data_IF_863161267676
#
_entry.id   IF_863161267676
#
_cell.length_a   1.000
_cell.length_b   1.000
_cell.length_c   1.000
_cell.angle_alpha   90.00
_cell.angle_beta   90.00
_cell.angle_gamma   90.00
#
_symmetry.space_group_name_H-M   'P 1'
#
loop_
_entity.id
_entity.type
_entity.pdbx_description
1 polymer ?
#
# COMPACT_ATOMS: atom_id res chain seq x y z
N UNK A 1 -6.33 38.90 20.81
CA UNK A 1 -5.61 39.75 19.33
C UNK A 1 -4.91 38.41 18.58
N UNK A 2 -4.83 38.68 17.11
CA UNK A 2 -4.04 37.50 16.27
C UNK A 2 -3.03 37.33 16.96
N UNK A 3 -2.46 36.45 16.77
CA UNK A 3 -1.21 35.99 16.83
C UNK A 3 0.28 36.89 16.77
N UNK A 4 0.90 37.49 17.27
CA UNK A 4 1.90 37.83 16.85
C UNK A 4 3.26 36.89 17.50
N UNK A 5 3.89 36.63 16.30
CA UNK A 5 5.13 35.66 16.58
C UNK A 5 6.40 36.39 16.70
N UNK A 6 6.98 36.84 17.06
CA UNK A 6 8.30 37.07 17.08
C UNK A 6 9.56 36.33 16.79
N UNK A 7 10.28 35.83 15.48
CA UNK A 7 11.01 35.20 14.86
C UNK A 7 10.78 33.62 15.13
N UNK A 8 10.80 32.69 14.13
CA UNK A 8 10.76 31.59 13.54
C UNK A 8 10.09 30.33 15.01
N UNK A 9 10.48 30.63 16.13
CA UNK A 9 9.82 29.95 17.41
C UNK A 9 9.24 30.44 18.52
N UNK A 10 8.64 31.49 18.91
CA UNK A 10 8.02 31.92 19.73
C UNK A 10 6.74 33.06 19.32
N UNK A 11 5.35 32.17 19.99
CA UNK A 11 4.37 32.84 19.75
C UNK A 11 4.25 33.43 21.34
N UNK A 12 3.92 34.88 20.84
CA UNK A 12 3.15 35.44 22.40
C UNK A 12 1.79 35.39 22.29
N UNK A 13 0.86 35.09 22.64
CA UNK A 13 -0.54 35.10 23.49
C UNK A 13 -0.58 36.37 24.45
N UNK A 14 -0.77 37.62 24.24
CA UNK A 14 -1.40 38.94 25.07
C UNK A 14 -2.87 38.30 25.54
N UNK A 15 -3.00 38.51 26.37
CA UNK A 15 -4.79 37.95 26.99
C UNK A 15 -4.78 39.01 28.44
N UNK A 16 -5.93 39.67 27.97
CA UNK A 16 -6.77 40.00 29.21
C UNK A 16 -7.60 39.85 29.94
N UNK A 17 -7.52 39.38 31.18
CA UNK A 17 -8.23 38.45 31.85
C UNK A 17 -9.44 39.56 32.32
N UNK A 18 -10.76 38.95 32.12
CA UNK A 18 -12.05 39.94 32.07
C UNK A 18 -12.62 39.77 33.46
N UNK A 19 -12.03 38.82 34.56
CA UNK A 19 -12.36 38.77 35.83
C UNK A 19 -11.59 38.43 37.18
N UNK A 20 -11.65 38.54 38.25
CA UNK A 20 -10.71 38.40 39.15
C UNK A 20 -10.61 37.06 39.46
N UNK A 21 -9.21 37.00 39.82
CA UNK A 21 -8.67 35.75 39.71
C UNK A 21 -8.32 35.26 41.15
N UNK A 22 -8.56 34.28 41.89
CA UNK A 22 -8.54 34.35 43.72
C UNK A 22 -7.72 32.79 43.81
N UNK A 23 -6.43 32.68 44.45
CA UNK A 23 -5.70 31.02 44.58
C UNK A 23 -5.42 31.43 45.82
N UNK A 24 -5.99 29.94 46.82
CA UNK A 24 -5.76 29.96 48.69
C UNK A 24 -6.02 31.18 49.13
N UNK A 25 -7.60 31.42 48.95
CA UNK A 25 -7.88 32.48 49.63
C UNK A 25 -7.56 33.88 49.90
N UNK A 26 -6.51 34.08 48.78
CA UNK A 26 -6.23 35.62 48.51
C UNK A 26 -6.65 35.80 47.04
N UNK A 27 -7.23 37.49 46.70
CA UNK A 27 -7.99 37.53 45.86
C UNK A 27 -7.17 39.00 45.21
N UNK A 28 -6.72 38.71 43.67
CA UNK A 28 -6.04 40.15 43.68
C UNK A 28 -7.20 40.96 42.75
N UNK A 29 -7.60 42.56 43.33
CA UNK A 29 -8.85 42.87 43.01
C UNK A 29 -8.27 43.65 41.52
N UNK A 30 -9.09 43.88 40.71
CA UNK A 30 -9.27 44.35 39.20
C UNK A 30 -7.93 45.72 38.85
N UNK A 31 -6.92 45.18 38.88
CA UNK A 31 -5.77 46.47 38.36
C UNK A 31 -5.07 45.40 37.65
N UNK A 32 -5.08 45.83 36.67
CA UNK A 32 -3.88 46.03 35.57
C UNK A 32 -3.12 44.70 35.23
N UNK A 33 -3.34 43.50 35.51
CA UNK A 33 -2.61 42.40 35.02
C UNK A 33 -2.61 42.23 33.61
N UNK A 34 -1.57 42.17 33.03
CA UNK A 34 -0.85 41.89 31.90
C UNK A 34 -0.32 40.26 32.31
N UNK A 35 -1.36 39.13 31.28
CA UNK A 35 -0.51 38.23 31.53
C UNK A 35 0.34 37.60 29.84
N UNK A 36 1.25 37.61 30.00
CA UNK A 36 2.10 37.16 28.70
C UNK A 36 2.11 35.48 28.53
N UNK A 37 2.15 34.63 27.55
CA UNK A 37 1.87 33.46 27.86
C UNK A 37 2.88 33.16 26.19
N UNK A 38 4.13 32.86 26.91
CA UNK A 38 5.17 32.63 26.49
C UNK A 38 5.22 31.45 25.64
N UNK A 39 4.97 30.58 24.68
CA UNK A 39 4.98 29.16 24.35
C UNK A 39 6.47 29.18 23.08
N UNK A 40 7.17 28.14 23.63
CA UNK A 40 8.23 27.61 22.88
C UNK A 40 7.90 27.03 22.06
N UNK A 41 7.38 26.72 21.03
CA UNK A 41 6.89 25.19 20.06
C UNK A 41 7.87 25.10 19.69
N UNK A 42 8.30 23.91 19.40
CA UNK A 42 9.29 23.40 18.66
C UNK A 42 8.80 23.43 17.21
N UNK A 43 9.47 23.83 16.63
CA UNK A 43 9.06 24.17 14.81
C UNK A 43 8.11 22.75 13.92
N UNK A 44 8.53 22.01 14.36
CA UNK A 44 7.60 20.83 13.53
C UNK A 44 6.03 20.73 14.33
N UNK A 45 5.52 21.10 15.25
CA UNK A 45 4.31 21.11 15.59
C UNK A 45 3.20 22.12 15.49
N UNK A 46 3.73 23.39 14.10
CA UNK A 46 3.15 24.39 13.71
C UNK A 46 2.76 24.68 12.07
N UNK A 47 3.40 22.95 10.95
CA UNK A 47 3.09 23.10 10.33
C UNK A 47 1.66 22.28 10.12
N UNK A 48 0.45 22.55 10.40
CA UNK A 48 -0.63 21.16 10.23
C UNK A 48 -1.58 23.00 9.88
N UNK A 49 -1.56 23.28 8.96
CA UNK A 49 -2.52 23.51 7.91
C UNK A 49 -2.26 23.81 6.23
N UNK A 50 -1.28 24.08 6.16
CA UNK A 50 -0.48 24.07 4.75
C UNK A 50 1.28 24.06 4.78
N UNK A 51 1.80 22.65 4.44
CA UNK A 51 3.27 22.63 3.90
C UNK A 51 3.18 21.16 3.92
N UNK A 52 2.88 20.28 3.31
CA UNK A 52 3.82 18.52 2.95
C UNK A 52 4.08 18.50 1.88
N UNK A 53 5.91 18.94 2.13
CA UNK A 53 6.91 18.31 1.37
C UNK A 53 8.03 18.01 1.89
N UNK A 54 8.51 18.92 3.09
CA UNK A 54 9.79 18.22 3.77
C UNK A 54 9.91 18.45 5.07
N UNK A 55 9.75 17.43 6.14
CA UNK A 55 9.94 16.79 7.41
C UNK A 55 10.67 15.65 7.11
N UNK A 56 11.73 15.37 7.56
CA UNK A 56 12.57 13.98 7.77
C UNK A 56 12.08 13.19 8.62
N UNK A 57 11.40 11.83 8.44
CA UNK A 57 10.76 10.91 9.58
C UNK A 57 11.66 10.45 10.68
N UNK A 58 12.39 11.41 11.25
CA UNK A 58 13.53 10.83 12.11
C UNK A 58 13.02 11.69 13.45
N UNK A 59 12.20 12.38 13.57
CA UNK A 59 12.55 13.61 14.46
C UNK A 59 11.29 13.55 15.39
N UNK A 60 10.60 12.47 15.24
CA UNK A 60 8.88 12.56 15.77
C UNK A 60 9.11 11.37 17.21
N UNK A 61 10.20 10.85 17.64
CA UNK A 61 10.20 10.58 19.29
C UNK A 61 10.95 11.27 19.93
N UNK A 62 10.22 11.79 20.98
CA UNK A 62 10.21 12.68 22.38
C UNK A 62 10.36 13.89 21.99
N UNK A 63 9.32 14.67 21.83
CA UNK A 63 9.19 15.92 21.85
C UNK A 63 8.36 15.97 23.31
N UNK A 64 9.12 16.89 24.26
CA UNK A 64 8.26 17.32 25.20
C UNK A 64 7.75 18.65 25.22
N UNK A 65 6.45 18.93 25.68
CA UNK A 65 5.53 20.50 25.37
C UNK A 65 6.31 21.04 26.74
N UNK A 66 7.33 21.69 26.91
CA UNK A 66 7.81 22.55 27.57
C UNK A 66 6.80 24.20 28.01
N UNK A 67 5.92 24.01 28.81
CA UNK A 67 4.67 25.29 28.92
C UNK A 67 5.41 25.94 30.25
N UNK A 68 5.98 27.27 29.41
CA UNK A 68 6.46 28.42 30.82
C UNK A 68 5.23 29.22 30.63
N UNK A 69 4.49 28.83 32.03
CA UNK A 69 3.68 30.47 32.05
C UNK A 69 4.18 31.03 32.96
N UNK A 70 4.08 32.77 32.54
CA UNK A 70 5.26 33.79 33.06
C UNK A 70 4.05 34.69 33.64
N UNK A 71 3.86 35.15 34.98
CA UNK A 71 3.15 35.70 35.40
C UNK A 71 3.88 36.90 36.02
N UNK A 72 3.65 38.33 35.47
CA UNK A 72 4.22 39.22 36.12
C UNK A 72 2.93 40.10 36.83
N UNK A 73 3.62 40.63 38.25
CA UNK A 73 3.28 42.22 38.57
C UNK A 73 3.90 43.08 38.54
N UNK A 74 3.47 44.20 38.86
CA UNK A 74 3.65 45.54 38.70
C UNK A 74 5.05 45.65 39.78
N UNK A 75 4.76 44.98 41.00
CA UNK A 75 5.91 45.05 42.18
C UNK A 75 6.77 43.66 42.61
N UNK A 76 6.65 42.91 41.97
CA UNK A 76 8.06 41.83 42.17
C UNK A 76 7.58 40.66 41.27
N UNK A 77 9.15 40.53 40.43
CA UNK A 77 9.01 39.07 39.45
C UNK A 77 9.05 37.88 40.32
N UNK A 78 8.48 36.98 40.27
CA UNK A 78 8.61 35.59 40.63
C UNK A 78 7.89 34.72 39.40
N UNK A 79 9.33 33.62 38.95
CA UNK A 79 8.84 32.66 38.09
C UNK A 79 8.88 31.48 38.77
N UNK A 80 7.28 31.12 37.78
CA UNK A 80 6.92 29.70 38.22
C UNK A 80 7.36 28.77 37.13
N UNK A 81 8.02 28.11 37.23
CA UNK A 81 8.34 26.90 36.40
C UNK A 81 7.65 25.76 36.91
N UNK A 82 6.70 25.30 36.01
CA UNK A 82 6.09 23.90 36.40
C UNK A 82 6.44 22.62 35.28
N UNK A 83 7.17 21.69 35.57
CA UNK A 83 7.72 21.19 34.87
C UNK A 83 6.77 19.77 35.03
N UNK A 84 5.82 19.54 34.76
CA UNK A 84 4.99 18.22 34.44
C UNK A 84 5.38 17.02 33.36
N UNK A 85 5.53 16.25 33.94
CA UNK A 85 5.45 14.72 32.74
C UNK A 85 4.81 13.39 32.73
N UNK A 86 3.98 14.49 33.95
CA UNK A 86 2.86 13.02 34.13
C UNK A 86 1.27 13.99 33.96
N UNK A 87 0.48 13.03 33.24
CA UNK A 87 -1.04 13.72 32.61
C UNK A 87 -1.77 14.02 33.78
N UNK A 88 -2.08 13.22 34.96
CA UNK A 88 -2.88 13.49 36.14
C UNK A 88 -2.32 15.13 36.99
N UNK A 89 -1.31 15.83 36.50
CA UNK A 89 -0.82 17.16 37.39
C UNK A 89 -1.19 18.30 36.92
N UNK A 90 -1.96 18.18 35.45
CA UNK A 90 -2.51 18.93 34.63
C UNK A 90 -3.92 18.94 35.35
N UNK A 91 -4.93 18.31 35.54
CA UNK A 91 -6.30 18.43 36.13
C UNK A 91 -6.04 19.16 37.62
N UNK A 92 -5.33 19.05 38.56
CA UNK A 92 -5.88 19.70 39.66
C UNK A 92 -5.07 21.31 39.97
N UNK A 93 -4.15 21.80 38.70
CA UNK A 93 -4.30 23.10 38.55
C UNK A 93 -5.43 23.90 37.67
N UNK A 94 -6.29 23.87 38.83
CA UNK A 94 -7.48 24.70 38.06
C UNK A 94 -7.36 26.01 37.31
N UNK A 95 -6.76 26.47 36.22
CA UNK A 95 -7.12 27.50 35.54
C UNK A 95 -8.40 27.58 34.74
N UNK A 96 -8.89 27.90 34.98
CA UNK A 96 -10.05 28.27 33.94
C UNK A 96 -9.86 29.46 33.17
N UNK A 97 -9.10 28.36 31.78
CA UNK A 97 -9.09 29.53 30.72
C UNK A 97 -9.95 29.12 30.02
N UNK A 98 -10.79 29.87 29.27
CA UNK A 98 -12.24 29.76 28.19
C UNK A 98 -11.30 29.24 26.87
N UNK A 99 -11.72 27.28 27.26
CA UNK A 99 -11.40 26.84 25.86
C UNK A 99 -10.06 26.41 25.18
N UNK A 100 -8.98 26.54 25.71
CA UNK A 100 -7.93 25.85 25.48
C UNK A 100 -7.67 24.29 25.23
N UNK A 101 -8.21 23.98 23.93
CA UNK A 101 -8.22 22.47 24.22
C UNK A 101 -6.25 22.20 23.60
N UNK A 102 -5.89 21.77 24.45
CA UNK A 102 -4.80 20.68 24.03
C UNK A 102 -4.85 19.14 24.02
N UNK A 103 -4.54 18.91 22.58
CA UNK A 103 -4.60 17.59 22.08
C UNK A 103 -3.55 17.05 22.42
N UNK A 104 -3.18 16.58 23.71
CA UNK A 104 -2.20 15.13 24.08
C UNK A 104 -2.62 14.41 23.06
N UNK A 105 -1.76 14.10 21.89
CA UNK A 105 -1.62 13.07 21.25
C UNK A 105 -0.80 11.68 21.86
N UNK A 106 -1.63 11.16 23.34
CA UNK A 106 -1.12 10.18 23.63
C UNK A 106 -0.71 9.02 22.30
N UNK A 107 0.13 8.16 22.38
CA UNK A 107 0.66 6.91 21.57
C UNK A 107 -0.16 5.97 21.53
N UNK A 108 -1.47 6.53 20.80
CA UNK A 108 -2.79 5.34 20.36
C UNK A 108 -1.69 4.39 20.17
N UNK A 109 -2.00 3.15 19.64
CA UNK A 109 -1.66 1.97 19.29
C UNK A 109 -2.41 1.75 18.26
N UNK A 110 -1.84 2.45 17.43
CA UNK A 110 -3.12 2.09 15.67
C UNK A 110 -3.54 0.53 15.52
N UNK A 111 -4.46 0.38 15.40
CA UNK A 111 -5.52 -0.96 15.42
C UNK A 111 -4.64 -1.91 14.54
N UNK A 112 -4.23 -3.12 15.01
CA UNK A 112 -3.84 -4.14 13.23
C UNK A 112 -4.87 -3.95 12.61
N UNK A 113 -4.24 -4.69 11.15
CA UNK A 113 -5.40 -3.95 9.94
C UNK A 113 -5.49 -5.72 9.48
N UNK A 114 -6.80 -5.62 8.95
CA UNK A 114 -7.36 -7.34 8.56
C UNK A 114 -6.54 -7.20 7.04
N UNK A 115 -5.95 -8.21 6.23
CA UNK A 115 -5.81 -8.71 4.96
C UNK A 115 -6.34 -9.96 4.77
N UNK A 116 -7.62 -10.07 3.83
CA UNK A 116 -7.91 -11.07 3.39
C UNK A 116 -6.88 -11.74 1.73
N UNK A 117 -6.59 -12.98 2.11
CA UNK A 117 -6.10 -13.46 0.92
C UNK A 117 -6.64 -14.71 0.04
N UNK A 118 -6.96 -14.19 -1.00
CA UNK A 118 -7.70 -15.29 -1.76
C UNK A 118 -6.92 -16.07 -2.53
N UNK A 119 -7.25 -17.48 -2.04
CA UNK A 119 -5.92 -18.62 -2.60
C UNK A 119 -6.54 -19.36 -3.37
N UNK A 120 -6.43 -19.44 -4.53
CA UNK A 120 -6.98 -20.73 -6.02
C UNK A 120 -6.54 -21.19 -6.94
N UNK A 121 -6.75 -22.66 -7.43
CA UNK A 121 -6.36 -22.72 -8.67
C UNK A 121 -6.11 -22.29 -9.92
N UNK A 122 -5.08 -21.98 -10.66
CA UNK A 122 -4.92 -21.11 -11.79
C UNK A 122 -5.78 -21.43 -12.69
N UNK A 123 -6.38 -22.52 -12.50
CA UNK A 123 -6.86 -23.50 -13.95
C UNK A 123 -8.08 -23.48 -13.94
N UNK A 124 -8.82 -23.99 -12.42
CA UNK A 124 -10.51 -23.96 -12.10
C UNK A 124 -10.95 -22.95 -11.73
N UNK A 125 -10.07 -22.18 -10.95
CA UNK A 125 -10.36 -20.77 -9.97
C UNK A 125 -11.22 -21.28 -8.96
N UNK A 126 -11.28 -22.79 -8.51
CA UNK A 126 -11.21 -23.10 -6.98
C UNK A 126 -10.49 -23.06 -5.96
N UNK A 127 -11.05 -22.35 -4.96
CA UNK A 127 -10.52 -22.03 -3.92
C UNK A 127 -9.60 -23.06 -3.03
N UNK A 128 -8.43 -23.00 -2.86
CA UNK A 128 -7.65 -23.79 -2.35
C UNK A 128 -7.71 -24.08 -0.84
N UNK A 129 -8.40 -25.22 -0.36
CA UNK A 129 -8.59 -25.40 1.08
C UNK A 129 -6.95 -25.87 1.55
N UNK A 130 -6.98 -25.50 2.73
CA UNK A 130 -5.41 -25.89 3.73
C UNK A 130 -4.22 -25.10 2.98
N UNK A 131 -4.50 -24.42 2.48
CA UNK A 131 -3.17 -23.61 2.11
C UNK A 131 -2.14 -23.01 3.40
N UNK A 132 -0.93 -23.08 3.45
CA UNK A 132 -0.81 -21.99 4.17
C UNK A 132 -0.18 -20.83 3.72
N UNK A 133 -0.62 -20.05 4.43
CA UNK A 133 -0.49 -18.42 4.11
C UNK A 133 1.07 -17.50 4.75
N UNK A 134 1.60 -17.26 4.46
CA UNK A 134 2.67 -16.80 5.59
C UNK A 134 3.07 -15.34 4.88
N UNK A 135 3.36 -14.69 6.05
CA UNK A 135 3.89 -13.39 5.53
C UNK A 135 4.79 -12.49 6.23
N UNK A 136 5.43 -12.02 5.68
CA UNK A 136 6.75 -11.35 6.05
C UNK A 136 6.74 -10.03 6.17
N UNK A 137 6.43 -8.30 6.65
CA UNK A 137 6.67 -7.32 6.50
C UNK A 137 8.27 -6.75 6.26
N UNK A 138 8.24 -6.15 5.23
CA UNK A 138 9.37 -5.66 4.60
C UNK A 138 10.24 -4.34 5.16
N UNK A 139 9.83 -3.87 6.11
CA UNK A 139 10.08 -2.51 6.17
C UNK A 139 10.58 -2.85 8.01
N UNK A 140 12.40 -2.19 7.64
CA UNK A 140 12.91 -2.87 8.19
C UNK A 140 13.09 -2.33 10.08
N UNK A 141 13.09 -3.70 10.61
CA UNK A 141 13.24 -3.88 11.96
C UNK A 141 13.48 -5.08 12.63
N UNK A 142 11.53 -5.01 12.63
CA UNK A 142 11.06 -6.65 13.24
C UNK A 142 10.66 -7.44 11.79
N UNK A 143 11.55 -8.74 11.57
CA UNK A 143 10.61 -9.24 10.69
C UNK A 143 9.38 -9.71 11.37
N UNK A 144 8.22 -9.53 11.56
CA UNK A 144 6.44 -10.04 11.55
C UNK A 144 6.57 -11.11 10.64
N UNK A 145 6.00 -12.40 11.44
CA UNK A 145 5.65 -13.12 10.61
C UNK A 145 4.60 -13.94 11.23
N UNK A 146 3.67 -14.24 10.11
CA UNK A 146 2.36 -14.90 10.59
C UNK A 146 2.48 -15.77 9.62
N UNK A 147 1.13 -17.19 10.10
CA UNK A 147 0.68 -18.15 9.48
C UNK A 147 -0.27 -18.30 9.55
N UNK A 148 -1.64 -18.61 8.38
CA UNK A 148 -2.58 -18.74 8.54
C UNK A 148 -2.99 -20.16 7.47
N UNK A 149 -4.11 -20.40 7.63
CA UNK A 149 -4.83 -21.17 7.16
C UNK A 149 -5.93 -21.25 6.10
N UNK A 150 -5.99 -21.58 4.69
CA UNK A 150 -7.21 -21.17 4.28
C UNK A 150 -8.27 -22.27 4.25
N UNK A 151 -9.45 -21.56 4.22
CA UNK A 151 -10.60 -22.21 4.71
C UNK A 151 -11.47 -22.80 3.66
N UNK A 152 -12.69 -23.37 3.61
CA UNK A 152 -13.37 -23.80 2.66
C UNK A 152 -13.57 -23.38 0.89
N UNK A 153 -13.51 -22.12 1.07
CA UNK A 153 -12.84 -21.41 -0.06
C UNK A 153 -11.63 -20.69 -0.48
N UNK A 154 -10.86 -20.91 0.24
CA UNK A 154 -9.35 -20.65 -0.25
C UNK A 154 -9.08 -19.67 0.43
N UNK A 155 -9.78 -18.86 1.37
CA UNK A 155 -9.65 -17.40 2.05
C UNK A 155 -9.05 -17.80 3.39
N UNK A 156 -7.65 -17.00 3.60
CA UNK A 156 -6.80 -16.40 4.73
C UNK A 156 -6.97 -15.24 4.85
N UNK A 157 -7.49 -15.05 6.49
CA UNK A 157 -7.41 -13.50 7.02
C UNK A 157 -5.73 -13.28 7.98
N UNK A 158 -5.00 -12.74 7.37
CA UNK A 158 -4.20 -11.98 8.08
C UNK A 158 -4.03 -10.72 8.81
N UNK A 159 -3.34 -10.73 10.39
CA UNK A 159 -3.62 -9.52 10.74
C UNK A 159 -2.16 -8.94 10.82
N UNK A 160 -1.84 -8.17 10.27
CA UNK A 160 -0.94 -7.14 9.86
C UNK A 160 -0.60 -5.89 10.77
N UNK A 161 0.50 -5.49 11.16
CA UNK A 161 0.96 -4.70 12.23
C UNK A 161 0.80 -3.39 11.27
N UNK A 162 0.27 -2.32 12.22
CA UNK A 162 -0.13 -0.64 11.44
C UNK A 162 0.98 -0.40 10.84
N UNK A 163 2.27 -0.70 11.56
CA UNK A 163 3.71 -0.15 10.83
C UNK A 163 4.34 -0.75 9.07
N UNK A 164 3.41 -1.60 8.63
CA UNK A 164 3.73 -2.64 7.99
C UNK A 164 3.55 -1.66 6.37
N UNK A 165 4.10 -1.27 5.89
CA UNK A 165 3.92 -0.31 4.59
C UNK A 165 3.94 -1.08 3.44
N UNK A 166 5.08 -2.41 3.37
CA UNK A 166 4.80 -3.71 2.32
C UNK A 166 4.93 -4.62 3.42
N UNK A 167 4.84 -5.88 2.64
CA UNK A 167 4.57 -7.06 2.30
C UNK A 167 5.17 -8.00 2.08
N UNK A 168 5.50 -9.01 2.02
CA UNK A 168 5.68 -10.31 1.34
C UNK A 168 5.25 -11.42 1.59
N UNK A 169 4.09 -11.94 0.97
CA UNK A 169 3.26 -12.85 1.34
C UNK A 169 3.67 -14.39 0.15
N UNK A 170 4.10 -15.54 1.03
CA UNK A 170 4.32 -16.86 0.46
C UNK A 170 3.42 -17.75 0.42
N UNK A 171 2.40 -18.80 -0.63
CA UNK A 171 1.37 -19.81 -0.28
C UNK A 171 2.23 -20.83 -0.73
N UNK A 172 2.36 -21.83 -0.05
CA UNK A 172 2.67 -23.40 -0.12
C UNK A 172 0.62 -23.70 -0.27
N UNK A 173 0.54 -25.11 -0.84
CA UNK A 173 -0.33 -25.68 -1.28
C UNK A 173 -0.02 -27.01 -1.64
N UNK A 174 -0.23 -28.19 -1.24
CA UNK A 174 -0.07 -29.84 -1.65
C UNK A 174 -0.55 -29.77 -3.20
N UNK A 175 0.37 -30.35 -4.18
CA UNK A 175 0.56 -30.42 -5.38
C UNK A 175 0.51 -29.17 -6.06
N UNK A 176 0.56 -28.00 -5.83
CA UNK A 176 0.60 -26.59 -6.34
C UNK A 176 1.97 -26.13 -5.87
N UNK A 177 2.72 -25.52 -7.15
CA UNK A 177 3.49 -24.96 -7.01
C UNK A 177 3.66 -23.48 -6.15
N UNK A 178 4.64 -23.31 -5.56
CA UNK A 178 5.26 -21.72 -4.48
C UNK A 178 4.40 -20.82 -4.86
N UNK A 179 3.66 -20.26 -4.24
CA UNK A 179 3.20 -18.86 -4.48
C UNK A 179 3.61 -17.58 -4.02
N UNK A 180 3.92 -16.38 -4.43
CA UNK A 180 4.26 -15.32 -4.12
C UNK A 180 4.62 -13.92 -4.37
N UNK A 181 3.98 -12.95 -3.83
CA UNK A 181 3.33 -11.72 -4.01
C UNK A 181 4.32 -10.81 -3.20
N UNK A 182 4.55 -9.62 -3.22
CA UNK A 182 4.97 -8.18 -2.70
C UNK A 182 4.37 -7.54 -2.87
N UNK A 183 3.12 -7.21 -1.59
CA UNK A 183 2.44 -6.19 -1.87
C UNK A 183 2.50 -4.46 -1.30
N UNK A 184 2.35 -3.82 -1.58
CA UNK A 184 2.38 -2.40 -0.43
C UNK A 184 0.83 -2.46 -0.10
N UNK A 185 1.16 -1.79 1.19
CA UNK A 185 -0.09 -1.89 1.65
C UNK A 185 -0.29 -0.44 2.26
N UNK A 186 -1.18 0.06 1.38
CA UNK A 186 -1.18 1.68 1.32
C UNK A 186 -2.07 2.10 2.97
N UNK A 187 -1.28 2.79 3.75
CA UNK A 187 -1.96 3.53 4.67
C UNK A 187 -3.63 4.42 4.40
N UNK A 188 -3.88 5.10 3.39
CA UNK A 188 -4.67 5.84 3.09
C UNK A 188 -5.69 5.42 1.92
N UNK A 189 -5.77 4.10 1.39
CA UNK A 189 -6.59 3.58 1.08
C UNK A 189 -7.78 3.25 2.35
N UNK A 190 -8.12 4.10 3.15
CA UNK A 190 -9.07 4.02 3.61
C UNK A 190 -10.46 5.02 3.33
N UNK A 191 -9.81 5.83 2.34
CA UNK A 191 -10.56 7.33 1.77
C UNK A 191 -11.25 6.57 0.58
N UNK A 192 -12.58 7.29 0.87
CA UNK A 192 -13.69 6.68 0.54
C UNK A 192 -13.97 6.20 -1.73
N UNK A 193 -13.78 5.63 -2.11
CA UNK A 193 -13.41 5.42 -3.33
C UNK A 193 -14.44 6.55 -4.31
N UNK A 194 -14.64 7.65 -4.96
CA UNK A 194 -15.81 8.29 -5.31
C UNK A 194 -16.65 7.38 -6.38
N UNK A 195 -15.74 6.45 -7.12
CA UNK A 195 -16.47 5.35 -8.28
C UNK A 195 -17.56 4.57 -7.69
N UNK A 196 -18.01 4.51 -6.34
CA UNK A 196 -19.11 3.94 -5.78
C UNK A 196 -20.51 4.70 -5.55
N UNK A 197 -20.88 5.45 -6.46
CA UNK A 197 -22.16 6.21 -6.23
C UNK A 197 -23.21 5.46 -5.78
N UNK A 198 -23.65 5.97 -4.66
CA UNK A 198 -25.04 5.60 -3.90
C UNK A 198 -24.96 4.71 -2.55
N UNK A 199 -24.19 5.85 -1.57
CA UNK A 199 -24.71 5.68 -0.40
C UNK A 199 -24.28 4.53 0.67
N UNK A 200 -23.21 3.91 0.10
CA UNK A 200 -22.91 2.32 1.38
C UNK A 200 -22.37 2.87 1.86
N UNK A 201 -22.51 2.82 3.25
CA UNK A 201 -21.47 3.60 4.89
C UNK A 201 -20.09 3.17 4.96
N UNK A 202 -18.93 3.20 4.97
CA UNK A 202 -17.73 3.43 5.25
C UNK A 202 -17.15 2.05 5.85
N UNK A 203 -17.37 0.99 4.99
CA UNK A 203 -16.89 -0.05 5.63
C UNK A 203 -15.92 -0.07 4.77
N UNK A 204 -14.76 -0.13 5.89
CA UNK A 204 -13.42 -0.34 5.89
C UNK A 204 -12.82 -1.04 5.23
N UNK A 205 -12.32 -1.12 3.44
CA UNK A 205 -12.39 -2.05 2.87
C UNK A 205 -10.68 -3.02 3.14
N UNK A 206 -11.02 -3.73 3.62
CA UNK A 206 -9.72 -5.05 4.24
C UNK A 206 -9.01 -5.34 2.87
N UNK A 207 -7.37 -4.86 2.68
CA UNK A 207 -6.86 -4.91 1.79
C UNK A 207 -6.92 -6.59 1.25
N UNK A 208 -7.34 -6.68 -0.13
CA UNK A 208 -7.56 -8.29 -0.69
C UNK A 208 -6.01 -8.60 -1.11
N UNK A 209 -5.91 -9.28 -1.69
CA UNK A 209 -4.83 -10.55 -2.66
C UNK A 209 -5.08 -11.54 -2.55
N UNK A 210 -5.52 -11.61 -4.16
CA UNK A 210 -5.26 -12.66 -5.30
C UNK A 210 -4.25 -13.53 -5.60
N UNK A 211 -4.01 -14.82 -5.22
CA UNK A 211 -2.85 -15.58 -4.98
C UNK A 211 -3.12 -16.91 -6.43
N UNK A 212 -3.09 -16.85 -7.38
CA UNK A 212 -3.71 -18.25 -7.99
C UNK A 212 -2.16 -19.31 -8.09
N UNK A 213 -2.51 -20.26 -7.62
CA UNK A 213 -1.34 -21.34 -8.02
C UNK A 213 -1.58 -22.04 -9.34
N UNK A 214 -0.41 -22.73 -9.58
CA UNK A 214 -0.27 -23.71 -10.56
C UNK A 214 -0.03 -25.37 -10.02
N UNK A 215 -0.44 -26.01 -10.59
CA UNK A 215 -0.31 -27.47 -10.20
C UNK A 215 1.10 -27.42 -10.74
N UNK A 216 2.29 -28.18 -9.43
CA UNK A 216 3.23 -28.85 -10.11
C UNK A 216 3.71 -29.58 -10.89
N UNK A 217 2.42 -30.85 -11.17
CA UNK A 217 2.01 -31.27 -12.79
C UNK A 217 1.94 -30.31 -13.92
N UNK A 218 2.49 -29.59 -14.25
CA UNK A 218 2.03 -29.76 -15.32
C UNK A 218 1.57 -30.53 -17.05
N UNK A 219 0.72 -30.76 -17.26
CA UNK A 219 0.03 -31.70 -18.03
C UNK A 219 1.86 -31.60 -19.30
N UNK A 220 1.59 -32.96 -19.75
CA UNK A 220 2.69 -33.81 -20.44
C UNK A 220 3.69 -32.87 -21.10
N UNK A 221 3.33 -31.63 -21.48
CA UNK A 221 3.43 -30.91 -22.40
C UNK A 221 3.62 -29.57 -21.93
N UNK A 222 2.77 -29.03 -21.29
CA UNK A 222 3.43 -27.71 -20.98
C UNK A 222 4.60 -27.81 -20.15
N UNK A 223 5.07 -26.54 -20.09
CA UNK A 223 6.43 -26.25 -20.18
C UNK A 223 6.70 -25.27 -18.92
N UNK A 224 5.60 -24.14 -19.15
CA UNK A 224 5.77 -22.72 -18.89
C UNK A 224 3.90 -22.70 -18.47
N UNK A 225 3.70 -21.73 -17.21
CA UNK A 225 2.13 -21.36 -17.14
C UNK A 225 2.51 -19.80 -16.85
N UNK A 226 1.86 -18.90 -17.52
CA UNK A 226 1.77 -17.45 -16.84
C UNK A 226 0.39 -17.41 -16.41
N UNK A 227 0.57 -17.09 -14.88
CA UNK A 227 -0.73 -16.70 -14.64
C UNK A 227 -0.49 -15.12 -13.51
N UNK A 228 -1.60 -14.33 -14.39
CA UNK A 228 -2.28 -13.27 -14.06
C UNK A 228 -3.00 -13.01 -12.74
N UNK A 229 -2.92 -12.20 -11.94
CA UNK A 229 -3.77 -11.76 -10.49
C UNK A 229 -3.65 -10.04 -10.75
N UNK A 230 -4.95 -9.82 -10.35
CA UNK A 230 -5.01 -8.41 -9.63
C UNK A 230 -5.79 -8.07 -8.42
N UNK A 231 -5.48 -6.87 -8.05
CA UNK A 231 -6.36 -6.28 -7.13
C UNK A 231 -8.01 -6.71 -7.24
N UNK A 232 -8.76 -6.93 -6.11
CA UNK A 232 -10.19 -7.59 -6.32
C UNK A 232 -11.34 -6.39 -6.90
N UNK A 233 -10.69 -4.81 -6.43
CA UNK A 233 -11.87 -3.92 -6.85
C UNK A 233 -12.06 -3.73 -8.73
N UNK A 234 -10.54 -4.02 -9.26
CA UNK A 234 -9.91 -3.76 -10.50
C UNK A 234 -11.07 -4.89 -11.43
N UNK A 235 -11.60 -4.28 -12.06
CA UNK A 235 -12.49 -5.24 -13.78
C UNK A 235 -11.37 -5.28 -14.82
N UNK A 236 -11.39 -6.64 -15.01
CA UNK A 236 -10.82 -6.85 -15.73
C UNK A 236 -9.81 -6.70 -16.53
N UNK A 237 -8.41 -7.25 -16.11
CA UNK A 237 -7.23 -7.30 -16.97
C UNK A 237 -6.41 -8.66 -17.98
N UNK A 238 -6.49 -7.95 -19.18
CA UNK A 238 -6.37 -9.46 -20.31
C UNK A 238 -4.70 -9.34 -20.43
N UNK A 239 -4.63 -10.54 -20.22
CA UNK A 239 -2.91 -11.83 -20.48
C UNK A 239 -2.83 -12.06 -22.13
N UNK A 240 -1.58 -11.01 -22.56
CA UNK A 240 -1.53 -11.29 -23.53
C UNK A 240 -0.28 -11.73 -23.78
N UNK A 241 -0.18 -12.67 -25.13
CA UNK A 241 0.96 -13.25 -25.47
C UNK A 241 1.69 -13.00 -26.55
N UNK A 242 2.43 -12.61 -27.02
CA UNK A 242 2.78 -12.60 -28.55
C UNK A 242 4.41 -13.30 -28.85
N UNK A 243 4.05 -14.12 -30.15
CA UNK A 243 5.38 -15.19 -30.23
C UNK A 243 5.81 -14.43 -32.18
N UNK A 244 6.91 -14.17 -31.51
CA UNK A 244 7.68 -13.69 -32.92
C UNK A 244 8.44 -14.93 -33.34
N UNK A 245 8.58 -14.97 -34.84
CA UNK A 245 9.15 -15.77 -35.90
C UNK A 245 11.14 -15.71 -35.69
N UNK A 246 11.87 -16.22 -36.36
CA UNK A 246 12.93 -15.69 -36.96
C UNK A 246 13.65 -14.44 -37.05
N UNK A 247 12.72 -13.79 -38.00
CA UNK A 247 12.67 -12.75 -38.71
C UNK A 247 12.26 -11.49 -38.10
N UNK A 248 11.64 -11.71 -36.43
CA UNK A 248 10.66 -10.73 -35.25
C UNK A 248 9.51 -10.60 -36.38
N UNK A 249 8.69 -10.92 -36.91
CA UNK A 249 7.42 -11.10 -37.10
C UNK A 249 6.61 -11.44 -36.44
N UNK A 250 5.29 -10.96 -36.47
CA UNK A 250 4.49 -11.31 -35.50
C UNK A 250 3.89 -12.78 -36.27
N UNK A 251 4.14 -14.28 -35.07
CA UNK A 251 3.66 -15.34 -35.83
C UNK A 251 2.64 -16.10 -35.44
N UNK A 252 2.31 -15.24 -34.00
CA UNK A 252 0.70 -15.98 -33.27
C UNK A 252 1.09 -14.72 -32.27
N UNK A 253 -0.44 -14.96 -31.79
CA UNK A 253 -1.09 -14.13 -30.51
C UNK A 253 -2.27 -14.44 -30.14
N UNK A 254 -1.74 -14.73 -28.08
CA UNK A 254 -2.57 -15.40 -27.52
C UNK A 254 -3.50 -14.34 -26.65
N UNK A 255 -4.75 -14.03 -26.62
CA UNK A 255 -5.34 -13.14 -25.58
C UNK A 255 -6.68 -13.86 -25.35
N UNK A 256 -8.35 -13.36 -25.08
CA UNK A 256 -9.42 -13.66 -24.56
C UNK A 256 -10.03 -13.82 -26.35
N UNK A 257 -9.25 -13.27 -26.74
CA UNK A 257 -10.53 -13.24 -28.80
C UNK A 257 -9.18 -14.29 -29.42
N UNK A 258 -8.29 -14.76 -29.09
CA UNK A 258 -7.72 -15.18 -29.51
C UNK A 258 -6.86 -16.53 -28.36
N UNK A 259 -7.63 -17.66 -28.14
CA UNK A 259 -7.46 -18.37 -27.15
C UNK A 259 -6.23 -19.22 -27.45
N UNK A 260 -5.92 -19.54 -28.58
CA UNK A 260 -5.08 -20.74 -29.39
C UNK A 260 -3.89 -20.37 -30.33
N UNK A 261 -2.97 -21.62 -30.01
CA UNK A 261 -1.96 -20.80 -30.97
C UNK A 261 -0.86 -22.03 -30.90
N UNK A 262 0.15 -22.74 -31.75
CA UNK A 262 0.86 -23.62 -31.86
C UNK A 262 1.73 -23.24 -30.76
N UNK A 263 1.43 -24.34 -29.88
CA UNK A 263 2.48 -23.74 -28.27
C UNK A 263 2.13 -23.11 -27.42
N UNK A 264 0.53 -22.20 -27.49
CA UNK A 264 0.51 -21.69 -26.71
C UNK A 264 -1.03 -21.56 -26.29
N UNK A 265 -1.57 -21.42 -25.21
CA UNK A 265 -3.34 -21.75 -24.57
C UNK A 265 -3.53 -20.87 -23.57
N UNK A 266 -4.66 -19.79 -23.69
CA UNK A 266 -5.28 -19.09 -22.83
C UNK A 266 -6.13 -20.26 -22.35
N UNK A 267 -5.93 -20.93 -21.30
CA UNK A 267 -6.41 -22.09 -20.19
C UNK A 267 -7.62 -21.52 -19.67
N UNK A 268 -7.61 -20.35 -18.90
CA UNK A 268 -8.48 -19.55 -17.99
C UNK A 268 -8.85 -17.98 -18.48
N UNK A 269 -9.61 -17.48 -18.36
CA UNK A 269 -10.05 -16.22 -19.03
C UNK A 269 -10.89 -15.19 -17.51
N UNK A 270 -10.19 -14.12 -17.00
CA UNK A 270 -11.29 -13.72 -16.08
C UNK A 270 -11.45 -12.11 -16.51
N UNK A 271 -12.51 -12.58 -17.47
CA UNK A 271 -13.44 -10.83 -17.26
C UNK A 271 -13.99 -10.51 -16.37
N UNK A 272 -13.84 -10.65 -15.41
CA UNK A 272 -14.43 -9.83 -13.62
C UNK A 272 -13.78 -9.46 -13.20
N UNK A 273 -13.80 -9.27 -11.90
CA UNK A 273 -12.81 -8.62 -10.94
C UNK A 273 -11.66 -9.63 -10.18
N UNK A 274 -10.71 -9.26 -9.98
CA UNK A 274 -9.67 -10.15 -9.16
C UNK A 274 -9.84 -11.66 -8.27
N UNK A 275 -10.82 -10.71 -7.41
CA UNK A 275 -11.46 -12.20 -6.63
C UNK A 275 -12.42 -13.40 -7.54
N UNK A 276 -12.12 -13.27 -8.72
CA UNK A 276 -12.73 -13.95 -9.40
C UNK A 276 -12.36 -14.95 -9.88
N UNK A 277 -10.40 -15.11 -9.74
CA UNK A 277 -9.21 -15.86 -9.88
C UNK A 277 -8.54 -14.89 -11.11
N UNK A 278 -7.57 -15.60 -11.69
CA UNK A 278 -6.63 -15.70 -12.75
C UNK A 278 -7.00 -15.71 -13.85
N UNK A 279 -6.40 -14.79 -14.56
CA UNK A 279 -6.35 -15.60 -15.92
C UNK A 279 -5.07 -16.04 -16.19
N UNK A 280 -5.12 -17.20 -17.15
CA UNK A 280 -3.29 -17.94 -16.95
C UNK A 280 -3.67 -18.53 -18.90
N UNK A 281 -2.33 -18.35 -18.91
CA UNK A 281 -1.77 -18.57 -20.40
C UNK A 281 -0.73 -20.56 -20.34
N UNK A 282 -0.90 -21.30 -20.51
CA UNK A 282 0.40 -22.19 -20.70
C UNK A 282 0.69 -22.17 -22.08
N UNK A 283 2.22 -22.60 -22.21
CA UNK A 283 3.17 -22.79 -22.90
C UNK A 283 3.74 -24.39 -23.08
N UNK A 284 3.31 -25.16 -23.68
CA UNK A 284 4.08 -26.23 -24.40
C UNK A 284 5.34 -26.26 -25.29
N UNK A 285 6.19 -27.25 -24.92
CA UNK A 285 7.89 -27.45 -25.23
C UNK A 285 7.68 -27.21 -26.66
N UNK A 286 8.81 -26.98 -27.77
CA UNK A 286 9.15 -27.25 -29.20
C UNK A 286 8.84 -26.21 -29.80
N UNK A 287 9.22 -24.74 -29.12
CA UNK A 287 9.60 -23.56 -30.01
C UNK A 287 10.75 -22.58 -29.89
N UNK A 288 11.18 -22.44 -31.29
CA UNK A 288 12.30 -21.67 -31.05
C UNK A 288 11.96 -20.11 -31.43
N UNK A 289 10.80 -19.79 -31.16
CA UNK A 289 9.98 -18.82 -31.25
C UNK A 289 10.54 -17.56 -30.03
N UNK A 290 10.53 -16.47 -30.11
CA UNK A 290 10.42 -15.13 -28.67
C UNK A 290 9.13 -14.94 -28.38
N UNK A 291 9.12 -15.38 -27.05
CA UNK A 291 7.55 -14.52 -26.59
C UNK A 291 7.78 -13.27 -26.18
N UNK A 292 6.49 -12.55 -25.75
CA UNK A 292 6.47 -11.59 -25.49
C UNK A 292 5.22 -11.49 -24.40
N UNK A 293 5.10 -11.23 -23.36
CA UNK A 293 4.48 -11.23 -22.83
C UNK A 293 4.30 -9.58 -21.56
N UNK A 294 2.58 -9.51 -21.62
CA UNK A 294 1.85 -8.23 -21.69
C UNK A 294 1.04 -7.99 -21.20
N UNK A 295 0.40 -7.09 -20.26
CA UNK A 295 -0.61 -7.48 -19.71
C UNK A 295 -1.78 -5.65 -20.10
N UNK A 296 -2.94 -5.44 -20.45
CA UNK A 296 -3.36 -4.83 -21.18
C UNK A 296 -5.06 -4.95 -20.44
N UNK A 297 -5.54 -3.57 -19.73
CA UNK A 297 -6.81 -3.05 -18.82
C UNK A 297 -7.85 -2.63 -19.89
N UNK A 298 -9.03 -4.14 -19.50
CA UNK A 298 -10.43 -3.93 -19.99
C UNK A 298 -11.15 -3.22 -19.81
N UNK A 299 -12.33 -2.80 -19.52
CA UNK A 299 -12.10 -2.23 -21.10
C UNK A 299 -11.46 -0.71 -21.16
N UNK A 300 -11.53 -0.09 -22.79
CA UNK A 300 -9.63 0.49 -22.90
C UNK A 300 -9.88 1.82 -21.92
N UNK A 301 -11.01 2.42 -21.30
CA UNK A 301 -10.96 3.90 -20.74
C UNK A 301 -10.66 3.82 -19.44
N UNK A 302 -9.82 2.83 -18.65
CA UNK A 302 -9.07 2.24 -17.54
C UNK A 302 -7.39 2.64 -17.92
N UNK A 303 -6.89 2.54 -16.41
CA UNK A 303 -5.35 2.75 -16.58
C UNK A 303 -5.00 1.76 -15.32
N UNK A 304 -4.22 1.55 -15.41
CA UNK A 304 -3.00 0.48 -14.99
C UNK A 304 -2.80 0.87 -13.46
N UNK A 305 -2.93 2.15 -13.04
CA UNK A 305 -2.72 2.72 -11.98
C UNK A 305 -3.95 1.85 -10.85
N UNK A 306 -3.44 1.53 -9.27
CA UNK A 306 -3.66 1.19 -8.57
C UNK A 306 -4.64 -0.10 -8.90
N UNK A 307 -4.26 -1.03 -9.76
CA UNK A 307 -4.57 -2.44 -10.63
C UNK A 307 -4.42 -3.58 -9.41
N UNK A 308 -2.92 -3.46 -9.25
CA UNK A 308 -2.43 -4.36 -8.25
C UNK A 308 -1.97 -5.83 -8.81
N UNK A 309 -1.89 -5.48 -10.28
CA UNK A 309 -1.43 -6.27 -11.63
C UNK A 309 -0.33 -7.00 -10.96
N UNK A 310 -0.31 -8.42 -11.07
CA UNK A 310 0.94 -9.51 -10.71
C UNK A 310 0.77 -10.34 -11.04
N UNK A 311 1.92 -10.82 -12.05
CA UNK A 311 2.14 -12.08 -12.91
C UNK A 311 2.93 -13.27 -12.48
N UNK A 312 2.69 -14.24 -12.11
CA UNK A 312 3.97 -14.83 -11.54
C UNK A 312 3.66 -16.52 -12.89
N UNK A 313 5.27 -16.10 -13.29
CA UNK A 313 5.33 -17.59 -14.11
C UNK A 313 5.77 -18.48 -13.48
N UNK A 314 5.46 -19.53 -13.88
CA UNK A 314 5.47 -21.04 -13.24
C UNK A 314 6.01 -21.87 -14.04
N UNK A 315 7.29 -22.47 -14.02
CA UNK A 315 7.88 -23.59 -14.74
C UNK A 315 8.22 -25.07 -13.98
N UNK A 316 8.02 -26.10 -14.96
CA UNK A 316 8.63 -27.32 -14.39
C UNK A 316 9.83 -27.01 -13.45
N UNK A 317 9.71 -28.43 -12.34
CA UNK A 317 10.90 -28.21 -11.52
C UNK A 317 10.45 -26.99 -10.40
N UNK A 318 9.34 -26.60 -10.10
CA UNK A 318 8.99 -25.47 -9.46
C UNK A 318 9.61 -24.00 -9.32
N UNK A 319 10.14 -24.05 -10.17
CA UNK A 319 10.90 -22.57 -10.73
C UNK A 319 9.63 -21.29 -10.80
N UNK A 320 9.69 -20.30 -9.82
CA UNK A 320 8.70 -19.37 -9.79
C UNK A 320 8.91 -17.87 -10.35
N UNK A 321 8.76 -17.21 -11.01
CA UNK A 321 9.53 -15.44 -11.47
C UNK A 321 7.81 -14.82 -11.28
N UNK A 322 7.73 -14.16 -10.00
CA UNK A 322 7.11 -13.28 -9.77
C UNK A 322 7.04 -11.77 -10.17
N UNK A 323 5.99 -11.43 -11.04
CA UNK A 323 6.54 -10.30 -11.27
C UNK A 323 5.43 -9.47 -10.86
N UNK A 324 5.49 -8.12 -10.21
CA UNK A 324 4.46 -7.03 -10.14
C UNK A 324 4.77 -5.84 -10.69
N UNK A 325 3.81 -5.01 -11.03
CA UNK A 325 3.43 -3.94 -11.90
C UNK A 325 4.29 -2.77 -11.12
N UNK A 326 5.07 -2.13 -11.14
CA UNK A 326 5.74 -0.70 -10.31
C UNK A 326 6.14 0.49 -11.42
N UNK A 327 5.60 1.52 -10.32
CA UNK A 327 6.12 3.02 -11.14
C UNK A 327 5.00 3.40 -12.12
N UNK A 328 3.77 3.01 -11.42
CA UNK A 328 2.43 3.68 -12.19
C UNK A 328 2.04 4.73 -10.68
N UNK A 329 1.87 5.89 -11.40
CA UNK A 329 1.06 6.72 -9.97
C UNK A 329 0.01 7.10 -10.96
N UNK A 330 -1.15 7.60 -10.05
CA UNK A 330 -2.41 8.11 -10.69
C UNK A 330 -2.70 8.99 -11.30
N UNK A 331 -1.42 9.95 -12.20
CA UNK A 331 -2.01 10.49 -13.22
C UNK A 331 -1.40 10.13 -14.27
N UNK A 332 -0.82 8.38 -14.16
CA UNK A 332 -0.33 7.90 -15.76
C UNK A 332 -1.50 6.95 -16.30
N UNK A 333 -1.45 7.61 -17.63
CA UNK A 333 -2.62 6.75 -18.46
C UNK A 333 -2.59 5.93 -19.05
N UNK A 334 -1.22 5.09 -18.70
CA UNK A 334 -1.34 3.84 -19.23
C UNK A 334 -1.87 2.47 -18.98
N UNK A 335 -1.96 2.03 -20.14
CA UNK A 335 -2.92 1.10 -20.44
C UNK A 335 -2.71 -0.61 -20.33
N UNK A 336 -0.95 -0.74 -20.51
CA UNK A 336 -0.36 -1.67 -21.14
C UNK A 336 0.46 -1.77 -20.33
N UNK A 337 1.00 -3.40 -19.57
CA UNK A 337 1.94 -3.23 -18.83
C UNK A 337 2.65 -4.28 -19.32
N UNK A 338 4.41 -4.09 -20.11
CA UNK A 338 4.89 -5.04 -20.76
C UNK A 338 5.69 -5.67 -19.53
N UNK A 339 5.88 -6.87 -19.78
CA UNK A 339 5.99 -7.58 -17.89
C UNK A 339 7.72 -8.24 -18.29
N UNK A 340 7.57 -9.10 -19.90
CA UNK A 340 9.00 -8.90 -19.71
C UNK A 340 8.83 -10.07 -21.12
N UNK A 341 10.09 -10.94 -21.43
CA UNK A 341 10.30 -11.69 -23.00
C UNK A 341 10.93 -12.65 -22.31
N UNK A 342 11.02 -14.08 -23.29
CA UNK A 342 11.91 -15.10 -23.17
C UNK A 342 11.88 -15.40 -24.14
N UNK A 343 12.88 -17.23 -24.66
CA UNK A 343 13.50 -17.61 -25.74
C UNK A 343 12.59 -19.21 -25.73
N UNK A 344 11.42 -19.79 -26.03
CA UNK A 344 10.39 -20.76 -26.11
C UNK A 344 11.62 -22.11 -25.60
N UNK A 345 12.61 -21.79 -26.67
CA UNK A 345 13.87 -23.37 -26.39
C UNK A 345 14.42 -23.22 -24.88
N UNK A 346 14.41 -22.18 -24.44
CA UNK A 346 15.16 -22.16 -23.07
C UNK A 346 14.27 -21.50 -22.03
N UNK A 347 12.80 -21.65 -21.95
CA UNK A 347 12.09 -21.31 -21.37
C UNK A 347 12.20 -20.18 -20.40
N UNK A 348 12.06 -20.39 -19.03
CA UNK A 348 12.56 -19.09 -17.85
C UNK A 348 14.06 -19.15 -17.75
N UNK A 349 14.63 -19.98 -17.44
CA UNK A 349 16.10 -19.30 -18.39
C UNK A 349 16.27 -18.64 -19.20
N UNK A 350 15.85 -18.04 -20.05
CA UNK A 350 16.14 -16.92 -20.55
C UNK A 350 15.12 -15.79 -20.48
N UNK A 351 14.76 -15.99 -19.67
CA UNK A 351 13.43 -14.74 -19.26
C UNK A 351 14.32 -13.29 -18.42
N UNK A 352 13.95 -12.52 -19.58
CA UNK A 352 14.09 -10.70 -19.24
C UNK A 352 12.71 -10.03 -18.65
N UNK A 353 12.84 -9.80 -17.61
CA UNK A 353 12.10 -9.11 -17.00
C UNK A 353 12.34 -7.64 -17.21
N UNK A 354 10.93 -6.61 -17.73
CA UNK A 354 11.01 -5.46 -18.38
C UNK A 354 10.35 -5.11 -17.72
N UNK A 355 9.15 -5.02 -17.24
CA UNK A 355 8.34 -4.52 -15.99
C UNK A 355 8.09 -3.22 -16.61
N UNK A 356 7.68 -2.84 -17.45
CA UNK A 356 7.52 -1.16 -18.36
C UNK A 356 5.88 -1.11 -18.32
N UNK A 357 5.39 0.17 -17.93
CA UNK A 357 3.96 0.20 -18.41
C UNK A 357 4.06 1.24 -19.27
N UNK A 358 3.05 1.03 -20.55
CA UNK A 358 3.16 1.98 -21.98
C UNK A 358 1.55 2.25 -21.89
N UNK A 359 1.25 3.19 -22.93
CA UNK A 359 0.74 3.79 -23.71
C UNK A 359 0.38 3.14 -25.35
N UNK A 360 1.36 2.10 -26.01
CA UNK A 360 0.58 1.28 -26.65
C UNK A 360 1.20 0.11 -26.33
N UNK A 361 0.93 -0.92 -27.12
CA UNK A 361 0.91 -2.38 -27.82
C UNK A 361 2.48 -2.29 -27.79
N UNK A 362 3.42 -3.11 -26.78
CA UNK A 362 4.68 -3.79 -27.11
C UNK A 362 5.24 -4.15 -28.44
N UNK A 363 6.41 -4.05 -28.98
CA UNK A 363 6.49 -4.54 -30.32
C UNK A 363 7.87 -5.05 -30.35
N UNK A 364 8.27 -6.55 -31.26
CA UNK A 364 9.29 -7.43 -30.71
C UNK A 364 10.70 -6.37 -30.50
N UNK A 365 10.96 -5.11 -30.58
CA UNK A 365 12.12 -4.25 -30.20
C UNK A 365 11.89 -3.76 -28.95
N UNK A 366 10.67 -4.06 -28.54
CA UNK A 366 11.11 -3.59 -26.73
C UNK A 366 11.25 -4.39 -25.87
N UNK A 367 11.32 -5.91 -26.46
CA UNK A 367 12.24 -6.68 -25.84
C UNK A 367 13.75 -7.02 -25.02
N UNK A 368 14.10 -6.05 -26.29
CA UNK A 368 15.99 -5.43 -25.99
C UNK A 368 15.68 -4.07 -25.63
N UNK A 369 15.67 -3.62 -24.29
CA UNK A 369 15.34 -2.51 -23.64
C UNK A 369 17.12 -2.11 -23.80
N UNK A 370 17.22 -1.02 -24.84
CA UNK A 370 19.05 -0.27 -24.69
C UNK A 370 18.94 -0.19 -23.40
N UNK A 371 19.61 -1.20 -22.53
CA UNK A 371 20.25 -0.70 -21.14
C UNK A 371 21.25 0.48 -20.93
#
# INVERSE_FOLDING_TARGET
>A
KPLECEDDNICIIQSTLISPVCVGGFCVPRADLHMDIVMKIDPCVLLAENCMSECPEKAIRNQFVEIIIIATTMTEHRILCLKSSDEKTLEEIGFCLPRLWICTYSNATLPSRRILVHVDDSLSGKGLEKASVTYQCLNGSTTLQGMEVTRENGLANLTVSPDCSEMKVVVISDGYAEGQAIVPINHDDLEAHPDLGDGKENERRDTEINLSLAPKHFGKDVIIRAVLNWASYRRDLDLHVVAFDPKGQVSCHVSHSKKYCPHMSLDRDNTKTGDHGSETISFTRGSAKKYLVYVKVYPEYRYLYNSGARITLYSVGSITKPVTLSGVTENDKQRVWLVGCFLGSLGLKSWTEINLPLHRIPINSDCNPIT
#
